data_IF_481436527183
#
_entry.id   IF_481436527183
#
_cell.length_a   1.000
_cell.length_b   1.000
_cell.length_c   1.000
_cell.angle_alpha   90.00
_cell.angle_beta   90.00
_cell.angle_gamma   90.00
#
_symmetry.space_group_name_H-M   'P 1'
#
loop_
_entity.id
_entity.type
_entity.pdbx_description
1 polymer ?
#
# COMPACT_ATOMS: atom_id res chain seq x y z
N UNK A 1 22.62 20.36 -12.03
CA UNK A 1 22.27 20.71 -11.66
C UNK A 1 22.24 19.67 -11.32
N UNK A 2 21.95 19.94 -11.38
CA UNK A 2 21.53 19.35 -10.60
C UNK A 2 21.61 18.96 -10.31
N UNK A 3 21.63 18.98 -10.43
CA UNK A 3 22.23 18.32 -9.81
C UNK A 3 22.16 17.78 -9.12
N UNK A 4 22.45 17.92 -9.24
CA UNK A 4 22.15 17.76 -8.80
C UNK A 4 22.89 16.79 -8.89
N UNK A 5 22.86 16.48 -8.57
CA UNK A 5 22.88 15.61 -8.52
C UNK A 5 22.00 15.18 -7.86
N UNK A 6 22.23 14.90 -7.59
CA UNK A 6 21.58 14.07 -7.05
C UNK A 6 20.00 15.07 -6.44
N UNK A 7 20.05 16.26 -7.06
CA UNK A 7 19.19 16.56 -7.10
C UNK A 7 17.88 16.53 -8.24
N UNK A 8 18.19 15.90 -8.80
CA UNK A 8 17.12 15.55 -9.93
C UNK A 8 16.11 14.32 -9.41
N UNK A 9 14.59 14.97 -9.35
CA UNK A 9 13.97 13.68 -8.94
C UNK A 9 13.60 13.26 -9.76
N UNK A 10 13.70 12.91 -11.00
CA UNK A 10 13.38 12.48 -11.97
C UNK A 10 14.82 11.28 -12.08
N UNK A 11 16.03 11.54 -11.72
CA UNK A 11 17.11 10.73 -12.02
C UNK A 11 16.85 9.99 -10.36
N UNK A 12 16.33 10.23 -9.65
CA UNK A 12 16.18 9.91 -8.47
C UNK A 12 14.95 8.72 -8.44
N UNK A 13 14.10 9.09 -9.35
CA UNK A 13 12.75 8.13 -8.94
C UNK A 13 13.01 7.09 -10.12
N UNK A 14 13.53 7.30 -11.06
CA UNK A 14 14.11 5.79 -12.35
C UNK A 14 14.52 5.03 -11.17
N UNK A 15 15.96 5.47 -10.64
CA UNK A 15 16.49 4.99 -9.59
C UNK A 15 15.62 4.12 -8.43
N UNK A 16 15.05 4.47 -7.89
CA UNK A 16 14.21 4.31 -7.08
C UNK A 16 13.36 2.75 -7.39
N UNK A 17 12.67 3.23 -9.13
CA UNK A 17 11.55 2.37 -9.71
C UNK A 17 12.16 1.19 -9.73
N UNK A 18 13.69 1.48 -10.33
CA UNK A 18 14.54 0.41 -10.93
C UNK A 18 14.63 -1.00 -9.21
N UNK A 19 15.37 -0.15 -8.78
CA UNK A 19 15.19 -0.90 -7.85
C UNK A 19 14.36 -1.60 -6.84
N UNK A 20 13.02 -0.96 -7.00
CA UNK A 20 11.67 -0.93 -6.22
C UNK A 20 10.82 -2.52 -7.14
N UNK A 21 11.50 -2.76 -8.35
CA UNK A 21 11.08 -3.71 -9.52
C UNK A 21 11.62 -4.96 -8.85
N UNK A 22 12.76 -4.62 -8.87
CA UNK A 22 14.06 -5.75 -8.01
C UNK A 22 13.47 -6.55 -6.85
N UNK A 23 13.00 -5.64 -5.94
CA UNK A 23 12.41 -5.88 -4.11
C UNK A 23 11.21 -6.21 -4.73
N UNK A 24 10.47 -5.67 -5.59
CA UNK A 24 8.27 -6.17 -5.84
C UNK A 24 8.15 -5.17 -5.48
N UNK A 25 8.87 -3.85 -5.07
CA UNK A 25 8.04 -2.59 -4.65
C UNK A 25 7.37 -2.15 -5.64
N UNK A 26 6.20 -1.15 -5.77
CA UNK A 26 5.83 -0.38 -6.80
C UNK A 26 6.45 0.89 -6.25
N UNK A 27 6.64 1.87 -7.55
CA UNK A 27 7.11 3.08 -7.69
C UNK A 27 6.40 3.74 -6.74
N UNK A 28 6.82 4.93 -6.43
CA UNK A 28 6.02 6.13 -5.42
C UNK A 28 4.41 6.44 -6.17
N UNK A 29 4.40 6.55 -7.30
CA UNK A 29 3.22 7.61 -7.75
C UNK A 29 1.83 6.61 -7.73
N UNK A 30 2.72 5.41 -8.21
CA UNK A 30 1.43 4.11 -7.93
C UNK A 30 1.30 3.80 -6.54
N UNK A 31 1.94 3.65 -5.85
CA UNK A 31 1.65 3.53 -4.28
C UNK A 31 0.79 4.74 -3.80
N UNK A 32 1.42 5.72 -4.25
CA UNK A 32 0.07 6.94 -3.81
C UNK A 32 -1.28 6.57 -4.77
N UNK A 33 -1.39 6.50 -5.80
CA UNK A 33 -2.59 5.88 -6.68
C UNK A 33 -3.49 4.88 -5.62
N UNK A 34 -2.69 3.77 -5.46
CA UNK A 34 -3.42 2.96 -4.26
C UNK A 34 -3.72 3.69 -2.99
N UNK A 35 -3.13 4.30 -2.42
CA UNK A 35 -3.38 5.21 -0.87
C UNK A 35 -3.93 5.76 -1.17
N UNK A 36 -4.61 6.76 -1.83
CA UNK A 36 -5.52 7.48 -2.87
C UNK A 36 -6.97 7.22 -2.54
N UNK A 37 -6.97 5.79 -3.37
CA UNK A 37 -7.78 5.36 -3.74
C UNK A 37 -8.63 3.85 -2.39
N UNK A 38 -7.65 3.66 -1.62
CA UNK A 38 -7.85 2.68 -0.52
C UNK A 38 -9.25 2.90 0.04
N UNK A 39 -10.12 4.41 0.70
CA UNK A 39 -11.16 3.99 1.12
C UNK A 39 -12.02 3.75 0.08
N UNK A 40 -12.23 3.88 -1.30
CA UNK A 40 -13.04 3.30 -2.51
C UNK A 40 -12.66 1.94 -2.07
N UNK A 41 -11.79 1.47 -2.37
CA UNK A 41 -11.26 0.15 -2.39
C UNK A 41 -11.85 -0.64 -1.17
N UNK A 42 -11.56 -0.39 -0.06
CA UNK A 42 -12.59 -1.05 1.00
C UNK A 42 -14.32 -0.68 1.80
N UNK A 43 -13.66 0.27 1.31
CA UNK A 43 -15.11 0.97 1.28
C UNK A 43 -15.06 2.03 2.87
N UNK A 44 -16.19 3.24 2.88
CA UNK A 44 -15.98 4.28 3.21
C UNK A 44 -16.16 4.41 5.05
N UNK A 45 -16.83 3.40 5.00
CA UNK A 45 -16.97 2.56 6.60
C UNK A 45 -15.89 1.94 7.11
N UNK A 46 -15.23 1.10 6.28
CA UNK A 46 -14.54 0.45 7.09
C UNK A 46 -12.48 1.28 6.65
N UNK A 47 -12.74 2.06 5.87
CA UNK A 47 -11.37 3.11 5.82
C UNK A 47 -10.79 3.02 7.01
N UNK A 48 -11.72 4.12 7.71
CA UNK A 48 -11.09 4.77 8.88
C UNK A 48 -10.47 3.43 9.97
N UNK A 49 -10.62 2.54 9.87
CA UNK A 49 -10.30 1.16 11.10
C UNK A 49 -9.24 0.26 10.11
N UNK A 50 -8.75 0.73 8.99
CA UNK A 50 -7.76 -0.21 8.08
C UNK A 50 -6.65 0.79 7.23
N UNK A 51 -5.61 0.18 7.76
CA UNK A 51 -4.65 1.41 7.36
C UNK A 51 -3.48 0.85 6.57
N UNK A 52 -2.97 1.46 5.75
CA UNK A 52 -2.03 0.70 4.58
C UNK A 52 -0.88 0.95 5.60
N UNK A 53 0.35 -0.08 5.69
CA UNK A 53 1.65 0.06 6.63
C UNK A 53 2.94 -0.01 6.06
N UNK A 54 2.54 -0.86 4.59
CA UNK A 54 3.82 -1.25 3.87
C UNK A 54 3.46 -2.21 2.78
N UNK A 55 4.28 -2.02 2.30
CA UNK A 55 3.73 -2.75 0.52
C UNK A 55 5.37 -3.52 0.33
N UNK A 56 5.32 -4.95 0.78
CA UNK A 56 6.70 -6.16 0.33
C UNK A 56 6.85 -6.94 0.01
N UNK A 57 7.59 -7.07 -0.88
CA UNK A 57 7.37 -8.37 -1.83
C UNK A 57 6.24 -8.88 -2.30
N UNK A 58 5.35 -7.94 -2.29
CA UNK A 58 4.25 -8.07 -3.05
C UNK A 58 3.26 -8.65 -1.78
N UNK A 59 3.52 -7.90 -0.71
CA UNK A 59 2.71 -8.18 0.45
C UNK A 59 2.02 -6.91 0.71
N UNK A 60 1.03 -6.61 0.69
CA UNK A 60 0.44 -5.77 1.42
C UNK A 60 0.10 -5.62 3.33
N UNK A 61 0.59 -4.84 4.07
CA UNK A 61 0.55 -4.80 5.31
C UNK A 61 -0.90 -4.01 5.72
N UNK A 62 -1.60 -4.41 5.91
CA UNK A 62 -2.42 -3.35 6.81
C UNK A 62 -3.13 -3.89 8.02
N UNK A 63 -3.16 -2.35 8.92
CA UNK A 63 -3.54 -2.43 10.28
C UNK A 63 -4.81 -2.30 10.20
N UNK A 64 -5.19 -3.05 11.02
CA UNK A 64 -6.81 -2.69 11.83
C UNK A 64 -6.88 -1.95 13.36
N UNK A 65 -7.79 -1.58 13.51
CA UNK A 65 -8.17 -0.94 15.25
C UNK A 65 -8.83 -2.18 15.97
N UNK A 66 -9.12 -3.22 15.30
CA UNK A 66 -9.59 -4.68 16.73
C UNK A 66 -10.17 -5.37 15.39
N UNK A 67 -9.92 -6.60 16.15
CA UNK A 67 -9.92 -8.01 15.15
C UNK A 67 -11.62 -8.02 14.40
N UNK A 68 -12.69 -7.43 15.04
CA UNK A 68 -13.87 -7.31 13.92
C UNK A 68 -12.91 -6.87 12.77
N UNK A 69 -12.20 -5.84 12.48
CA UNK A 69 -11.96 -5.25 11.42
C UNK A 69 -10.82 -6.57 10.56
N UNK A 70 -10.29 -7.15 11.13
CA UNK A 70 -9.38 -7.97 10.60
C UNK A 70 -10.28 -8.92 9.81
N UNK A 71 -11.15 -9.34 10.06
CA UNK A 71 -12.29 -10.18 9.36
C UNK A 71 -13.10 -9.65 8.18
N UNK A 72 -13.33 -8.51 8.22
CA UNK A 72 -13.30 -7.69 7.10
C UNK A 72 -12.55 -7.26 6.26
N UNK A 73 -11.57 -6.81 6.37
CA UNK A 73 -10.19 -6.81 5.33
C UNK A 73 -10.04 -8.23 4.67
N UNK A 74 -9.80 -9.52 5.55
CA UNK A 74 -9.48 -10.21 5.00
C UNK A 74 -10.34 -11.30 4.10
N UNK A 75 -11.54 -10.58 4.02
CA UNK A 75 -12.56 -10.89 2.84
C UNK A 75 -12.28 -10.19 2.12
N UNK A 76 -12.05 -9.16 1.87
CA UNK A 76 -11.62 -8.20 0.95
C UNK A 76 -10.34 -8.67 -0.06
N UNK A 77 -9.59 -9.30 0.58
CA UNK A 77 -8.65 -9.67 0.14
C UNK A 77 -8.24 -9.93 -2.10
N UNK A 78 -9.18 -10.52 -1.70
CA UNK A 78 -9.32 -10.73 -3.51
C UNK A 78 -9.54 -9.42 -4.61
N UNK A 79 -10.79 -8.32 -3.82
CA UNK A 79 -11.27 -7.31 -4.23
C UNK A 79 -10.20 -6.28 -4.22
N UNK A 80 -9.31 -6.60 -2.97
CA UNK A 80 -8.13 -5.24 -2.67
C UNK A 80 -7.06 -5.83 -4.54
N UNK A 81 -6.76 -7.44 -4.05
CA UNK A 81 -6.19 -7.27 -5.06
C UNK A 81 -6.21 -6.92 -6.40
N UNK A 82 -7.53 -7.30 -6.79
CA UNK A 82 -8.24 -7.21 -8.05
C UNK A 82 -7.82 -5.33 -8.38
N UNK A 83 -8.20 -4.71 -7.33
CA UNK A 83 -8.13 -3.24 -7.43
C UNK A 83 -7.11 -2.84 -7.58
N UNK A 84 -5.62 -3.35 -6.84
CA UNK A 84 -4.30 -2.81 -6.43
C UNK A 84 -4.28 -3.48 -8.22
N UNK A 85 -4.44 -4.94 -8.92
CA UNK A 85 -4.52 -4.47 -10.18
C UNK A 85 -4.17 -3.69 -11.06
N UNK A 86 -5.56 -3.06 -11.24
CA UNK A 86 -5.91 -2.22 -12.13
C UNK A 86 -5.37 -0.98 -11.76
N UNK A 87 -5.03 0.18 -10.47
CA UNK A 87 -4.20 1.14 -10.32
C UNK A 87 -2.67 1.07 -10.05
N UNK A 88 -2.28 -0.40 -10.17
CA UNK A 88 -0.84 -0.25 -9.70
C UNK A 88 -0.46 -1.45 -10.60
N UNK A 89 -0.85 -2.53 -11.13
CA UNK A 89 -0.30 -3.15 -11.92
C UNK A 89 -0.50 -5.20 -11.58
N UNK A 90 -0.19 -5.58 -12.50
CA UNK A 90 -0.71 -7.27 -12.21
C UNK A 90 0.53 -7.59 -11.45
N UNK A 91 0.57 -8.26 -10.34
CA UNK A 91 1.80 -8.81 -9.07
C UNK A 91 2.29 -8.13 -8.35
N UNK A 92 1.65 -6.80 -8.50
CA UNK A 92 2.48 -6.20 -7.44
C UNK A 92 1.65 -5.92 -5.68
N UNK A 93 0.61 -6.09 -6.15
CA UNK A 93 0.14 -6.97 -4.86
C UNK A 93 -0.90 -8.45 -4.81
N UNK A 94 -0.10 -9.07 -3.76
CA UNK A 94 0.26 -10.91 -4.43
C UNK A 94 -0.81 -11.22 -2.98
N UNK A 95 -0.82 -10.71 -2.04
CA UNK A 95 -1.45 -11.33 -0.71
C UNK A 95 -1.68 -9.70 0.10
N UNK A 96 -2.40 -10.03 0.98
CA UNK A 96 -2.64 -8.95 2.13
C UNK A 96 -2.46 -10.03 3.46
N UNK A 97 -1.73 -9.17 4.26
CA UNK A 97 -1.85 -9.32 5.64
C UNK A 97 -1.86 -8.49 6.51
N UNK A 98 -2.75 -8.76 7.66
CA UNK A 98 -3.80 -7.99 8.61
C UNK A 98 -3.50 -7.92 10.10
N UNK A 99 -3.24 -7.14 10.50
CA UNK A 99 -2.71 -6.62 11.60
C UNK A 99 -3.73 -5.91 12.32
N UNK A 100 -4.05 -6.38 14.13
CA UNK A 100 -4.23 -5.80 14.86
C UNK A 100 -3.76 -5.00 15.38
N UNK A 101 -3.88 -3.70 15.39
CA UNK A 101 -2.76 -2.76 16.52
C UNK A 101 -4.37 -2.01 16.76
N UNK A 102 -4.70 -2.05 18.41
CA UNK A 102 -5.48 -1.73 19.22
C UNK A 102 -4.94 0.35 19.01
N UNK A 103 -6.27 0.62 19.78
CA UNK A 103 -5.99 2.40 19.20
C UNK A 103 -4.93 2.71 20.15
N UNK A 104 -4.02 4.11 19.44
CA UNK A 104 -2.86 4.28 20.26
C UNK A 104 -3.01 4.66 21.63
N UNK A 105 -2.73 4.61 22.33
CA UNK A 105 -3.01 5.39 23.95
C UNK A 105 -2.29 6.72 23.73
N UNK A 106 -2.89 7.61 24.07
CA UNK A 106 -1.89 8.67 24.41
C UNK A 106 -1.10 8.16 25.97
N UNK A 107 0.15 9.41 25.89
CA UNK A 107 1.01 8.76 26.56
C UNK A 107 2.12 7.59 26.54
#
# INVERSE_FOLDING_TARGET
MSARRGGDPQALRDALAGVGRDLGLPDPERLTALLDAWPDIVGHALAPHAHVRSLRDGVLLVAVDAPAFATEVKYLEAHVREAAKALVGAGVVRALRVVVQGPRKPG
#
